data_IF_403844476884
#
_entry.id   IF_403844476884
#
_cell.length_a   1.000
_cell.length_b   1.000
_cell.length_c   1.000
_cell.angle_alpha   90.00
_cell.angle_beta   90.00
_cell.angle_gamma   90.00
#
_symmetry.space_group_name_H-M   'P 1'
#
loop_
_entity.id
_entity.type
_entity.pdbx_description
1 polymer ?
#
# COMPACT_ATOMS: atom_id res chain seq x y z
N UNK A 1 -10.65 -5.71 14.65
CA UNK A 1 -11.33 -4.63 13.88
C UNK A 1 -12.24 -3.60 14.88
N UNK A 2 -11.91 -2.39 14.61
CA UNK A 2 -13.19 -1.32 15.56
C UNK A 2 -13.55 -0.46 14.71
N UNK A 3 -14.61 0.20 14.55
CA UNK A 3 -15.03 1.29 13.83
C UNK A 3 -15.95 1.92 14.95
N UNK A 4 -16.22 3.48 14.06
CA UNK A 4 -17.30 4.14 15.06
C UNK A 4 -18.66 3.62 14.83
N UNK A 5 -19.78 3.16 15.79
CA UNK A 5 -21.18 2.79 16.16
C UNK A 5 -21.03 1.59 15.85
N UNK A 6 -19.79 0.75 15.82
CA UNK A 6 -19.84 -0.91 15.46
C UNK A 6 -19.58 -1.30 16.53
N UNK A 7 -19.71 -2.79 16.86
CA UNK A 7 -18.94 -3.91 17.66
C UNK A 7 -17.96 -3.62 17.49
N UNK A 8 -16.90 -4.46 18.21
CA UNK A 8 -15.70 -4.82 17.81
C UNK A 8 -15.58 -5.85 17.54
N UNK A 9 -14.95 -6.85 15.84
CA UNK A 9 -15.00 -7.30 15.36
C UNK A 9 -14.00 -8.67 15.95
N UNK A 10 -13.72 -9.66 16.40
CA UNK A 10 -13.07 -10.36 16.10
C UNK A 10 -12.28 -11.48 15.06
N UNK A 11 -11.15 -11.55 15.02
CA UNK A 11 -10.74 -12.43 13.89
C UNK A 11 -9.28 -13.29 13.99
N UNK A 12 -9.64 -14.32 13.90
CA UNK A 12 -8.61 -15.23 14.19
C UNK A 12 -7.33 -15.20 13.62
N UNK A 13 -6.42 -15.19 13.71
CA UNK A 13 -4.52 -15.40 12.76
C UNK A 13 -4.65 -16.23 12.49
N UNK A 14 -5.16 -17.30 13.35
CA UNK A 14 -4.90 -19.03 12.89
C UNK A 14 -6.25 -19.55 12.79
N UNK A 15 -6.96 -20.19 11.78
CA UNK A 15 -7.99 -20.96 11.38
C UNK A 15 -7.53 -22.52 10.87
N UNK A 16 -8.28 -23.13 11.46
CA UNK A 16 -8.00 -24.34 11.21
C UNK A 16 -8.42 -25.10 10.13
N UNK A 17 -9.59 -24.27 9.29
CA UNK A 17 -10.31 -24.37 8.01
C UNK A 17 -10.38 -22.92 7.89
N UNK A 18 -10.51 -22.51 6.79
CA UNK A 18 -11.31 -21.59 5.96
C UNK A 18 -11.90 -21.57 4.64
N UNK A 19 -12.15 -21.47 3.86
CA UNK A 19 -13.49 -21.93 2.99
C UNK A 19 -12.25 -21.08 1.74
N UNK A 20 -12.09 -21.05 0.48
CA UNK A 20 -11.71 -20.85 -0.91
C UNK A 20 -12.88 -19.83 -1.09
N UNK A 21 -12.34 -18.55 -1.95
CA UNK A 21 -13.25 -17.99 -2.49
C UNK A 21 -12.41 -17.42 -4.13
N UNK A 22 -12.79 -17.35 -5.26
CA UNK A 22 -12.44 -17.03 -6.22
C UNK A 22 -12.07 -16.04 -7.12
N UNK A 23 -11.76 -16.21 -8.11
CA UNK A 23 -11.86 -14.28 -9.08
C UNK A 23 -11.87 -13.32 -8.28
N UNK A 24 -10.73 -13.85 -7.05
CA UNK A 24 -10.40 -12.39 -6.38
C UNK A 24 -8.81 -11.60 -7.05
N UNK A 25 -9.35 -10.12 -7.70
CA UNK A 25 -8.48 -9.78 -8.48
C UNK A 25 -7.82 -8.63 -7.74
N UNK A 26 -6.39 -8.10 -8.16
CA UNK A 26 -5.63 -7.37 -7.04
C UNK A 26 -4.97 -6.79 -8.86
N UNK A 27 -5.17 -5.56 -9.57
CA UNK A 27 -4.70 -5.22 -10.48
C UNK A 27 -4.61 -6.13 -11.95
N UNK A 28 -3.36 -6.69 -12.55
CA UNK A 28 -3.63 -7.65 -13.61
C UNK A 28 -3.36 -9.10 -12.76
N UNK A 29 -3.16 -9.46 -11.42
CA UNK A 29 -3.38 -10.76 -10.63
C UNK A 29 -5.00 -10.73 -10.19
N UNK A 30 -4.73 -12.23 -10.61
CA UNK A 30 -6.27 -13.16 -10.50
C UNK A 30 -6.13 -14.41 -10.13
N UNK A 31 -6.46 -14.70 -8.94
CA UNK A 31 -6.53 -15.71 -8.09
C UNK A 31 -7.50 -16.11 -6.91
N UNK A 32 -7.38 -17.22 -6.01
CA UNK A 32 -7.97 -17.26 -5.04
C UNK A 32 -7.65 -16.77 -3.77
N UNK A 33 -8.82 -16.84 -2.68
CA UNK A 33 -8.14 -16.48 -1.52
C UNK A 33 -8.59 -17.29 -0.49
N UNK A 34 -8.31 -16.87 0.98
CA UNK A 34 -8.93 -17.29 1.72
C UNK A 34 -10.44 -16.66 2.29
N UNK A 35 -11.66 -17.14 2.60
CA UNK A 35 -12.48 -16.44 3.14
C UNK A 35 -12.64 -15.74 4.85
N UNK A 36 -12.90 -14.60 5.26
CA UNK A 36 -13.00 -14.38 6.61
C UNK A 36 -14.74 -14.86 7.19
N UNK A 37 -15.13 -15.50 6.25
CA UNK A 37 -16.77 -15.88 7.13
C UNK A 37 -17.71 -14.83 7.31
N UNK A 38 -19.29 -15.17 6.79
CA UNK A 38 -19.97 -14.51 6.85
C UNK A 38 -20.27 -13.31 8.09
N UNK A 39 -19.62 -13.49 9.16
CA UNK A 39 -19.54 -12.69 9.91
C UNK A 39 -18.40 -11.14 9.93
N UNK A 40 -17.35 -11.79 9.13
CA UNK A 40 -16.38 -10.74 8.55
C UNK A 40 -17.51 -9.71 7.64
N UNK A 41 -17.56 -10.32 6.68
CA UNK A 41 -18.60 -10.22 5.74
C UNK A 41 -19.29 -9.32 6.19
N UNK A 42 -20.21 -9.69 6.60
CA UNK A 42 -21.90 -8.80 7.45
C UNK A 42 -20.91 -7.41 7.97
N UNK A 43 -19.96 -7.18 8.88
CA UNK A 43 -19.99 -6.40 9.23
C UNK A 43 -18.83 -5.47 8.46
N UNK A 44 -18.11 -5.97 7.44
CA UNK A 44 -17.48 -4.70 6.66
C UNK A 44 -18.77 -4.25 5.66
N UNK A 45 -19.95 -4.79 5.49
CA UNK A 45 -21.10 -4.73 4.60
C UNK A 45 -21.96 -3.57 5.30
N UNK A 46 -22.47 -3.99 6.65
CA UNK A 46 -22.75 -2.91 7.13
C UNK A 46 -21.91 -1.73 7.56
N UNK A 47 -20.63 -1.63 7.63
CA UNK A 47 -20.08 -0.32 8.14
C UNK A 47 -19.94 0.37 6.84
N UNK A 48 -19.52 -0.05 5.85
CA UNK A 48 -19.27 0.92 4.30
C UNK A 48 -20.26 0.67 3.15
N UNK A 49 -21.54 0.43 3.60
CA UNK A 49 -22.87 0.45 2.76
C UNK A 49 -23.00 -0.29 1.58
N UNK A 50 -22.09 -1.03 1.33
CA UNK A 50 -21.70 -1.72 0.07
C UNK A 50 -21.31 -3.74 0.49
N UNK A 51 -21.89 -4.53 -0.48
CA UNK A 51 -21.25 -5.85 -0.14
C UNK A 51 -19.99 -5.98 -0.02
N UNK A 52 -19.78 -6.58 1.02
CA UNK A 52 -17.89 -6.35 1.34
C UNK A 52 -17.48 -7.87 1.92
N UNK A 53 -16.86 -8.53 1.63
CA UNK A 53 -16.18 -9.94 2.10
C UNK A 53 -14.45 -9.47 2.53
N UNK A 54 -14.50 -9.66 3.56
CA UNK A 54 -12.73 -10.14 3.94
C UNK A 54 -12.11 -11.17 3.57
N UNK A 55 -11.06 -11.08 2.79
CA UNK A 55 -10.17 -12.01 2.49
C UNK A 55 -8.57 -12.27 2.94
N UNK A 56 -7.96 -13.06 3.13
CA UNK A 56 -7.04 -13.45 3.40
C UNK A 56 -5.77 -14.08 2.51
N UNK A 57 -4.82 -13.82 2.11
CA UNK A 57 -4.05 -14.36 0.81
C UNK A 57 -3.61 -15.51 0.81
N UNK A 58 -3.75 -16.57 0.02
CA UNK A 58 -4.02 -17.95 0.30
C UNK A 58 -1.94 -18.11 0.29
N UNK A 59 -1.23 -17.95 0.87
CA UNK A 59 -0.06 -18.04 0.41
C UNK A 59 0.53 -19.57 0.35
N UNK A 60 -0.42 -20.75 0.84
CA UNK A 60 0.00 -22.11 0.49
C UNK A 60 -0.36 -22.74 -0.91
N UNK A 61 -1.57 -22.04 -1.86
CA UNK A 61 -1.58 -22.33 -2.89
C UNK A 61 -1.53 -20.98 -4.25
N UNK A 62 -1.28 -19.60 -3.87
CA UNK A 62 -1.32 -18.80 -4.75
C UNK A 62 -0.15 -18.17 -4.10
N UNK A 63 0.59 -17.26 -5.65
CA UNK A 63 1.73 -17.11 -5.83
C UNK A 63 1.18 -15.73 -6.46
N UNK A 64 1.47 -13.90 -5.76
CA UNK A 64 1.89 -13.43 -6.59
C UNK A 64 3.24 -12.70 -7.37
N UNK A 65 4.12 -13.05 -7.85
CA UNK A 65 5.38 -12.26 -7.77
C UNK A 65 5.02 -11.06 -8.52
N UNK A 66 6.38 -10.09 -8.11
CA UNK A 66 6.75 -9.11 -8.51
C UNK A 66 6.96 -8.16 -9.71
N UNK A 67 7.20 -7.63 -9.87
CA UNK A 67 7.97 -7.43 -11.43
C UNK A 67 9.01 -7.92 -11.96
N UNK A 68 9.35 -8.72 -12.55
CA UNK A 68 10.57 -9.14 -12.71
C UNK A 68 12.18 -8.77 -13.08
N UNK A 69 11.37 -6.97 -13.95
CA UNK A 69 12.85 -6.62 -14.02
C UNK A 69 13.10 -5.77 -12.73
N UNK A 70 11.96 -5.43 -11.49
CA UNK A 70 12.89 -4.91 -10.91
C UNK A 70 13.36 -5.47 -9.54
N UNK A 71 12.45 -6.94 -9.33
CA UNK A 71 12.93 -7.90 -8.29
C UNK A 71 12.15 -9.16 -8.52
N UNK A 72 13.07 -9.59 -8.97
CA UNK A 72 12.87 -10.97 -9.66
C UNK A 72 13.34 -12.00 -8.27
N UNK A 73 12.69 -12.94 -8.32
CA UNK A 73 12.03 -14.01 -7.34
C UNK A 73 11.82 -13.62 -5.90
N UNK A 74 11.41 -12.42 -6.04
CA UNK A 74 10.24 -12.01 -4.73
C UNK A 74 8.57 -11.90 -5.52
N UNK A 75 7.92 -12.03 -4.15
CA UNK A 75 6.60 -11.77 -3.91
C UNK A 75 6.07 -11.02 -3.60
N UNK A 76 4.70 -10.38 -4.04
CA UNK A 76 3.84 -9.45 -3.13
C UNK A 76 2.56 -10.63 -2.67
N UNK A 77 1.79 -9.70 -2.14
CA UNK A 77 0.29 -10.35 -1.42
C UNK A 77 -0.45 -9.28 -2.36
N UNK A 78 -1.49 -9.06 -1.68
CA UNK A 78 -2.53 -7.41 -1.75
C UNK A 78 -1.74 -6.44 -2.07
N UNK A 79 -0.38 -6.25 -1.26
CA UNK A 79 -0.30 -5.00 -1.17
C UNK A 79 -0.04 -4.74 -3.57
N UNK A 80 0.52 -3.10 -3.47
CA UNK A 80 0.11 -2.87 -4.57
C UNK A 80 1.28 -3.64 -5.72
N UNK A 81 2.50 -3.10 -5.16
CA UNK A 81 3.78 -3.64 -6.15
C UNK A 81 4.78 -4.14 -5.19
N UNK A 82 5.36 -4.08 -4.44
CA UNK A 82 6.10 -4.63 -3.95
C UNK A 82 5.98 -4.84 -1.69
N UNK A 83 6.64 -5.42 -1.65
CA UNK A 83 6.16 -5.91 0.09
C UNK A 83 6.43 -4.85 0.79
N UNK A 84 7.69 -3.82 0.65
CA UNK A 84 7.64 -3.08 1.46
C UNK A 84 8.31 -1.69 0.52
N UNK A 85 7.04 -0.46 1.35
CA UNK A 85 7.67 0.95 0.92
C UNK A 85 8.98 1.75 1.91
N UNK A 86 9.35 2.56 1.85
CA UNK A 86 10.22 3.01 2.62
C UNK A 86 10.22 4.91 2.34
N UNK A 87 9.95 5.57 3.14
CA UNK A 87 10.40 7.10 3.06
C UNK A 87 11.15 7.86 4.19
N UNK A 88 11.98 9.16 3.90
CA UNK A 88 13.00 9.48 5.31
C UNK A 88 11.65 10.38 5.49
N UNK A 89 12.13 10.92 7.04
CA UNK A 89 11.47 11.88 7.44
C UNK A 89 11.65 13.12 6.99
N UNK A 90 13.18 13.67 6.50
CA UNK A 90 13.46 14.50 5.45
C UNK A 90 12.83 14.78 4.57
N UNK A 91 12.25 13.93 3.54
CA UNK A 91 11.85 13.91 1.91
C UNK A 91 10.11 14.39 2.53
N UNK A 92 9.55 13.55 3.90
CA UNK A 92 8.02 13.99 4.28
C UNK A 92 8.37 15.72 4.68
N UNK A 93 8.87 16.44 5.54
CA UNK A 93 8.91 17.61 6.03
C UNK A 93 9.86 18.45 4.86
N UNK A 94 10.16 17.87 3.33
CA UNK A 94 10.37 18.64 2.43
C UNK A 94 8.96 19.26 1.68
N UNK A 95 8.31 17.95 1.69
CA UNK A 95 7.16 17.99 0.92
C UNK A 95 6.14 18.68 1.93
N UNK A 96 6.29 18.64 2.98
CA UNK A 96 5.35 19.62 4.00
C UNK A 96 5.61 21.08 3.92
N UNK A 97 7.06 21.43 3.45
CA UNK A 97 7.37 22.94 3.49
C UNK A 97 6.86 23.48 2.23
N UNK A 98 6.32 22.90 1.29
CA UNK A 98 5.64 23.26 0.06
C UNK A 98 3.96 23.37 0.20
N UNK A 99 3.08 22.50 1.37
CA UNK A 99 2.31 22.36 1.47
C UNK A 99 1.49 23.63 2.40
N UNK A 100 0.20 23.95 2.22
CA UNK A 100 -0.11 25.14 2.55
C UNK A 100 -0.97 24.52 4.20
N UNK A 101 -1.25 22.82 4.13
CA UNK A 101 -1.06 22.24 5.68
C UNK A 101 -0.41 21.41 5.29
N UNK A 102 0.79 21.09 6.33
CA UNK A 102 1.32 19.85 6.42
C UNK A 102 0.53 18.33 6.82
N UNK A 103 0.87 17.55 5.91
CA UNK A 103 0.51 16.04 5.85
C UNK A 103 1.26 14.95 6.83
N UNK A 104 -0.01 14.20 7.59
CA UNK A 104 1.42 12.76 8.12
C UNK A 104 1.74 12.18 7.31
N UNK A 105 2.91 11.57 7.98
CA UNK A 105 3.40 10.06 7.53
C UNK A 105 1.76 9.26 7.25
N UNK A 106 0.80 9.09 7.46
CA UNK A 106 0.30 8.18 7.48
C UNK A 106 -0.97 7.93 6.36
N UNK A 107 -0.53 9.19 5.37
CA UNK A 107 -0.88 9.34 3.68
C UNK A 107 -0.29 8.42 3.14
N UNK A 108 1.27 8.32 3.77
CA UNK A 108 1.58 7.52 2.39
C UNK A 108 2.05 5.95 2.35
N UNK A 109 1.61 5.41 3.43
CA UNK A 109 1.56 4.46 4.29
C UNK A 109 2.75 3.78 3.91
N UNK A 110 4.04 4.09 4.51
CA UNK A 110 5.31 3.32 4.60
C UNK A 110 5.43 1.99 5.55
N UNK A 111 5.96 0.85 5.26
CA UNK A 111 6.59 -0.07 6.29
C UNK A 111 7.22 0.38 7.01
N UNK A 112 8.37 1.35 6.58
CA UNK A 112 9.60 1.93 6.83
C UNK A 112 10.00 3.62 6.83
N UNK A 113 9.56 4.14 8.21
CA UNK A 113 9.97 5.81 8.36
C UNK A 113 11.41 6.14 8.67
N UNK A 114 12.57 6.39 8.07
CA UNK A 114 14.00 6.57 8.46
C UNK A 114 13.95 7.86 8.68
N UNK A 115 15.16 8.14 9.50
CA UNK A 115 15.24 9.70 9.95
C UNK A 115 16.83 9.44 9.50
N UNK A 116 17.60 10.65 9.61
CA UNK A 116 19.25 10.90 9.71
C UNK A 116 19.47 11.16 8.11
N UNK A 117 18.67 11.26 7.47
CA UNK A 117 19.23 11.39 5.83
C UNK A 117 18.92 13.15 5.18
N UNK A 118 19.61 13.30 4.26
CA UNK A 118 18.80 14.84 3.23
C UNK A 118 17.82 14.04 2.48
N UNK A 119 16.73 14.87 2.21
CA UNK A 119 15.64 14.56 1.28
C UNK A 119 15.93 14.15 0.35
N UNK A 120 14.67 13.01 0.39
CA UNK A 120 14.64 12.10 -1.06
C UNK A 120 16.46 11.49 -1.73
N UNK A 121 17.16 10.95 -0.01
CA UNK A 121 18.56 10.37 -0.32
C UNK A 121 17.79 8.79 -0.53
N UNK A 122 16.58 8.31 -0.13
CA UNK A 122 15.44 6.65 -0.14
C UNK A 122 16.17 6.50 -1.44
N UNK A 123 15.50 7.76 -2.87
CA UNK A 123 15.90 7.32 -4.00
C UNK A 123 17.02 6.65 -4.71
N UNK A 124 17.99 6.96 -4.28
CA UNK A 124 19.33 6.20 -4.12
C UNK A 124 19.97 5.20 -3.77
N UNK A 125 19.29 4.96 -2.18
CA UNK A 125 19.68 3.88 -2.04
C UNK A 125 18.97 2.01 -2.68
N UNK A 126 20.67 1.45 -2.63
CA UNK A 126 20.93 0.18 -3.46
C UNK A 126 20.01 -0.82 -3.11
N UNK A 127 21.26 -0.36 -1.32
CA UNK A 127 20.96 -1.60 -0.87
C UNK A 127 21.17 -1.34 1.04
N UNK A 128 20.12 -1.57 1.30
CA UNK A 128 19.98 -0.79 3.01
C UNK A 128 19.68 -2.30 4.30
N UNK A 129 20.88 -2.13 5.33
CA UNK A 129 20.39 -3.23 6.03
C UNK A 129 20.39 -2.41 7.68
N UNK A 130 18.69 -3.10 7.77
CA UNK A 130 18.38 -2.66 9.32
C UNK A 130 18.42 -3.73 9.99
N UNK A 131 18.91 -4.05 11.21
CA UNK A 131 19.03 -5.27 12.57
C UNK A 131 19.42 -6.53 11.77
N UNK A 132 20.01 -6.56 10.97
CA UNK A 132 21.10 -7.85 9.87
C UNK A 132 19.97 -8.19 8.82
N UNK A 133 18.82 -7.66 8.14
CA UNK A 133 18.15 -7.57 7.60
C UNK A 133 18.17 -6.98 6.03
N UNK A 134 18.45 -7.25 4.86
CA UNK A 134 19.24 -6.44 3.70
C UNK A 134 17.88 -6.52 3.17
N UNK A 135 17.63 -4.86 2.44
CA UNK A 135 16.65 -4.18 2.06
C UNK A 135 17.54 -3.90 0.60
N UNK A 136 16.42 -3.85 -0.98
CA UNK A 136 17.14 -3.76 -2.23
C UNK A 136 15.79 -2.26 -2.67
N UNK A 137 16.64 -1.50 -2.87
CA UNK A 137 15.99 -0.36 -3.67
C UNK A 137 15.48 -0.46 -4.92
N UNK A 138 14.53 -0.86 -5.31
CA UNK A 138 14.13 -1.57 -6.74
C UNK A 138 13.38 -0.46 -7.82
N UNK A 139 13.15 0.13 -7.04
CA UNK A 139 11.95 1.21 -7.71
C UNK A 139 11.10 2.03 -7.10
N UNK A 140 11.16 3.45 -7.91
CA UNK A 140 11.15 4.29 -7.10
C UNK A 140 9.15 4.88 -6.92
N UNK A 141 8.81 5.13 -6.02
CA UNK A 141 7.26 4.46 -5.68
C UNK A 141 6.17 5.96 -6.34
N UNK A 142 5.93 6.05 -7.70
CA UNK A 142 5.18 6.97 -7.94
C UNK A 142 4.00 7.18 -7.61
N UNK A 143 3.68 7.92 -6.83
CA UNK A 143 2.07 8.17 -5.89
C UNK A 143 1.22 8.68 -6.80
N UNK A 144 0.09 7.70 -6.43
CA UNK A 144 -1.24 7.48 -6.82
C UNK A 144 -2.28 8.70 -5.78
N UNK A 145 -3.64 8.63 -6.24
CA UNK A 145 -4.40 9.53 -5.82
C UNK A 145 -4.79 9.01 -3.79
N UNK A 146 -4.44 8.11 -3.51
CA UNK A 146 -4.21 7.16 -2.31
C UNK A 146 -4.28 8.80 -1.38
N UNK A 147 -3.13 9.20 -1.33
CA UNK A 147 -2.08 9.62 -0.27
C UNK A 147 -3.40 11.57 -0.26
N UNK A 148 -4.02 11.45 -1.20
CA UNK A 148 -5.27 12.65 -0.97
C UNK A 148 -6.23 12.30 -0.08
N UNK A 149 -6.08 11.29 0.48
CA UNK A 149 -7.62 10.58 1.25
C UNK A 149 -7.16 11.17 2.77
N UNK A 150 -7.81 12.05 3.40
CA UNK A 150 -7.49 11.87 5.06
C UNK A 150 -8.10 11.12 5.62
N UNK A 151 -7.45 10.26 6.35
CA UNK A 151 -7.46 8.90 7.08
C UNK A 151 -8.38 8.72 8.34
N UNK A 152 -8.70 9.88 8.70
CA UNK A 152 -9.59 9.70 10.28
C UNK A 152 -10.93 10.06 9.66
N UNK A 153 -11.43 10.91 8.17
CA UNK A 153 -12.65 11.47 7.57
C UNK A 153 -12.88 10.47 6.35
N UNK A 154 -12.28 10.01 5.83
CA UNK A 154 -12.57 9.34 4.46
C UNK A 154 -12.42 9.96 3.31
N UNK A 155 -12.55 11.47 3.22
CA UNK A 155 -12.40 12.80 2.61
C UNK A 155 -11.21 12.80 1.57
N UNK A 156 -12.03 12.82 0.33
CA UNK A 156 -10.56 12.85 -0.88
C UNK A 156 -10.14 14.22 -1.17
N UNK A 157 -9.06 14.72 -1.10
CA UNK A 157 -8.29 16.04 -1.78
C UNK A 157 -7.63 16.08 -3.00
N UNK A 158 -7.12 17.25 -2.92
CA UNK A 158 -5.83 16.93 -4.05
C UNK A 158 -4.55 17.25 -3.86
N UNK A 159 -4.38 17.59 -2.42
CA UNK A 159 -2.80 17.05 -1.80
C UNK A 159 -2.72 15.65 -1.32
N UNK A 160 -1.20 15.60 -1.41
CA UNK A 160 0.08 15.91 -2.25
C UNK A 160 -0.05 15.67 -3.46
N UNK A 161 -0.97 15.29 -4.23
CA UNK A 161 -0.92 15.07 -5.58
C UNK A 161 -0.39 16.27 -6.49
N UNK A 162 -1.03 17.43 -6.25
CA UNK A 162 -0.94 19.12 -7.32
C UNK A 162 0.61 18.88 -6.63
N UNK A 163 0.90 18.96 -5.70
CA UNK A 163 2.13 20.05 -5.09
C UNK A 163 3.47 18.89 -5.72
N UNK A 164 3.16 17.46 -5.33
CA UNK A 164 4.56 16.41 -5.71
C UNK A 164 4.42 16.93 -7.73
N UNK A 165 3.26 16.60 -8.09
CA UNK A 165 3.71 16.90 -9.67
C UNK A 165 4.37 18.01 -10.27
N UNK A 166 4.63 18.88 -9.35
CA UNK A 166 5.41 20.30 -9.75
C UNK A 166 6.69 20.23 -9.62
N UNK A 167 7.52 19.18 -8.53
CA UNK A 167 8.43 18.63 -8.66
C UNK A 167 8.76 17.16 -8.28
N UNK A 168 8.29 16.04 -8.38
CA UNK A 168 8.49 14.90 -8.50
C UNK A 168 7.61 14.40 -9.53
N UNK A 169 7.62 14.73 -10.79
CA UNK A 169 6.41 14.08 -11.89
C UNK A 169 7.61 13.66 -12.95
N UNK A 170 9.09 13.29 -13.22
CA UNK A 170 9.75 12.95 -14.07
C UNK A 170 9.60 11.78 -14.43
N UNK A 171 10.09 11.27 -15.86
CA UNK A 171 9.66 9.71 -16.57
C UNK A 171 9.71 8.37 -15.81
N UNK A 172 11.19 9.04 -14.81
CA UNK A 172 11.79 7.83 -14.25
C UNK A 172 10.91 7.33 -12.91
N UNK A 173 10.00 8.08 -12.21
CA UNK A 173 8.74 7.79 -11.22
C UNK A 173 7.82 7.01 -12.27
N UNK A 174 7.46 6.95 -13.40
CA UNK A 174 6.25 6.47 -14.42
C UNK A 174 6.91 5.84 -15.66
N UNK A 175 8.15 5.12 -15.31
CA UNK A 175 8.68 3.83 -16.04
C UNK A 175 8.19 2.84 -15.79
N UNK A 176 7.33 2.18 -16.71
CA UNK A 176 6.94 0.89 -16.74
C UNK A 176 5.61 0.85 -16.51
N UNK A 177 4.92 2.17 -15.95
CA UNK A 177 3.08 2.02 -16.07
C UNK A 177 2.57 2.18 -17.84
N UNK A 178 2.45 0.70 -18.41
CA UNK A 178 1.13 0.57 -19.05
C UNK A 178 0.11 1.64 -19.59
N UNK A 179 0.11 2.57 -20.30
CA UNK A 179 -1.06 3.37 -20.68
C UNK A 179 -2.32 2.83 -20.21
N UNK A 180 -2.52 3.07 -19.05
CA UNK A 180 -4.28 2.78 -18.82
C UNK A 180 -5.16 3.71 -19.56
N UNK A 181 -5.54 3.28 -20.84
CA UNK A 181 -6.64 4.09 -21.63
C UNK A 181 -7.45 4.65 -20.14
N UNK A 182 -8.31 5.64 -21.33
CA UNK A 182 -8.98 6.99 -20.92
C UNK A 182 -10.35 5.74 -19.88
#
# INVERSE_FOLDING_TARGET
>A
VKAPGMDPLQIPLLQDTCERIDNISVWEWSGLALDEGDNAANWFSTYLGKPSRLVRFDTASEVRPTDENYARGYKTMFSDEYPFLMISQSSLDTLNKLLSEPLPINRFRPNIFIEGCEPFAEDLWKTLRINGMTFHGVKLCARCKVPTVNQETGVAGKEPTETLSKFRSGEILFSGKKARGK
#
